data_IF_163302420313
#
_entry.id   IF_163302420313
#
_cell.length_a   1.000
_cell.length_b   1.000
_cell.length_c   1.000
_cell.angle_alpha   90.00
_cell.angle_beta   90.00
_cell.angle_gamma   90.00
#
_symmetry.space_group_name_H-M   'P 1'
#
loop_
_entity.id
_entity.type
_entity.pdbx_description
1 polymer ?
#
# COMPACT_ATOMS: atom_id res chain seq x y z
N UNK A 1 9.05 -9.19 -6.80
CA UNK A 1 8.09 -8.84 -8.41
C UNK A 1 6.95 -8.92 -7.85
N UNK A 2 6.30 -9.78 -7.87
CA UNK A 2 4.97 -9.94 -7.93
C UNK A 2 4.03 -9.34 -7.32
N UNK A 3 4.64 -8.29 -5.97
CA UNK A 3 3.83 -7.45 -5.40
C UNK A 3 3.30 -5.94 -5.91
N UNK A 4 4.20 -5.81 -6.59
CA UNK A 4 4.80 -4.64 -7.44
C UNK A 4 3.95 -4.78 -8.45
N UNK A 5 4.20 -5.76 -9.51
CA UNK A 5 3.30 -5.63 -10.40
C UNK A 5 1.55 -5.64 -10.51
N UNK A 6 0.97 -6.23 -8.97
CA UNK A 6 0.01 -6.25 -8.94
C UNK A 6 -0.13 -4.97 -8.69
N UNK A 7 0.13 -4.29 -7.44
CA UNK A 7 -0.07 -2.79 -7.06
C UNK A 7 -0.10 -2.26 -8.59
N UNK A 8 0.74 -2.03 -9.06
CA UNK A 8 0.56 -1.35 -10.74
C UNK A 8 -0.68 -1.06 -11.18
N UNK A 9 -0.76 -2.56 -11.67
CA UNK A 9 -2.04 -2.90 -11.96
C UNK A 9 -3.33 -2.69 -11.80
N UNK A 10 -2.93 -2.31 -10.36
CA UNK A 10 -4.47 -1.85 -9.42
C UNK A 10 -4.58 -0.09 -10.31
N UNK A 11 -3.72 0.38 -10.63
CA UNK A 11 -3.61 2.05 -10.73
C UNK A 11 -3.42 2.54 -12.17
N UNK A 12 -2.67 1.13 -13.48
CA UNK A 12 -2.39 1.59 -14.21
C UNK A 12 -3.26 0.42 -15.36
N UNK A 13 -4.56 -0.17 -15.18
CA UNK A 13 -5.28 -0.84 -15.85
C UNK A 13 -6.62 -1.08 -15.94
N UNK A 14 -7.53 -0.48 -16.52
CA UNK A 14 -8.83 -0.42 -16.47
C UNK A 14 -9.87 -1.69 -16.81
N UNK A 15 -11.09 -1.72 -16.11
CA UNK A 15 -12.02 -3.16 -16.81
C UNK A 15 -11.57 -4.40 -15.55
N UNK A 16 -11.85 -5.11 -16.16
CA UNK A 16 -11.71 -6.65 -15.61
C UNK A 16 -10.62 -6.93 -15.69
N UNK A 17 -9.04 -6.38 -16.08
CA UNK A 17 -7.51 -6.74 -15.26
C UNK A 17 -8.06 -5.41 -13.76
N UNK A 18 -7.92 -4.58 -13.80
CA UNK A 18 -8.12 -4.03 -13.15
C UNK A 18 -8.77 -4.66 -11.52
N UNK A 19 -9.69 -4.89 -11.74
CA UNK A 19 -10.76 -5.91 -10.96
C UNK A 19 -9.97 -6.90 -10.25
N UNK A 20 -9.58 -7.81 -11.36
CA UNK A 20 -8.53 -8.74 -11.24
C UNK A 20 -7.10 -8.60 -10.48
N UNK A 21 -6.78 -7.66 -10.33
CA UNK A 21 -5.32 -7.12 -9.99
C UNK A 21 -5.86 -6.39 -8.08
N UNK A 22 -6.54 -5.92 -8.48
CA UNK A 22 -7.35 -5.08 -6.88
C UNK A 22 -7.62 -6.82 -6.14
N UNK A 23 -8.32 -7.84 -6.69
CA UNK A 23 -8.89 -8.98 -5.57
C UNK A 23 -7.10 -9.80 -4.96
N UNK A 24 -6.32 -9.57 -6.29
CA UNK A 24 -4.73 -10.51 -5.97
C UNK A 24 -4.64 -9.59 -4.80
N UNK A 25 -4.19 -8.07 -5.08
CA UNK A 25 -3.60 -7.22 -4.35
C UNK A 25 -4.15 -7.46 -3.05
N UNK A 26 -5.38 -7.15 -2.69
CA UNK A 26 -6.49 -7.66 -1.31
C UNK A 26 -5.57 -8.85 -0.85
N UNK A 27 -5.87 -9.51 -1.69
CA UNK A 27 -5.40 -10.97 -1.23
C UNK A 27 -3.97 -11.26 -0.24
N UNK A 28 -3.00 -10.59 -0.93
CA UNK A 28 -1.54 -10.18 -0.74
C UNK A 28 -1.92 -9.44 0.85
N UNK A 29 -2.67 -8.39 0.84
CA UNK A 29 -2.58 -7.66 2.12
C UNK A 29 -3.37 -8.42 3.37
N UNK A 30 -4.08 -9.04 2.89
CA UNK A 30 -4.68 -10.49 3.89
C UNK A 30 -3.78 -11.15 4.19
N UNK A 31 -2.98 -11.37 3.90
CA UNK A 31 -1.54 -12.45 3.72
C UNK A 31 -0.64 -11.94 5.00
N UNK A 32 -0.26 -10.24 4.57
CA UNK A 32 0.36 -9.43 5.37
C UNK A 32 -0.61 -9.27 6.99
N UNK A 33 -1.67 -9.44 6.55
CA UNK A 33 -2.47 -9.43 7.99
C UNK A 33 -2.23 -9.99 9.29
N UNK A 34 -2.65 -11.21 8.28
CA UNK A 34 -2.40 -13.12 8.96
C UNK A 34 -0.94 -12.86 9.68
N UNK A 35 -0.26 -12.70 8.73
CA UNK A 35 1.30 -12.86 9.28
C UNK A 35 1.40 -11.86 10.18
N UNK A 36 1.58 -10.70 10.34
CA UNK A 36 1.15 -9.58 11.40
C UNK A 36 0.66 -9.91 12.81
N UNK A 37 -1.12 -10.57 12.78
CA UNK A 37 -1.79 -11.40 13.56
C UNK A 37 -1.79 -10.02 14.45
N UNK A 38 -1.45 -10.31 15.77
CA UNK A 38 -1.95 -9.48 16.87
C UNK A 38 -0.23 -8.50 17.25
N UNK A 39 0.46 -8.83 16.52
CA UNK A 39 1.77 -8.24 16.64
C UNK A 39 1.98 -6.23 16.24
N UNK A 40 2.54 -5.85 17.70
CA UNK A 40 2.49 -4.77 16.73
C UNK A 40 3.52 -3.88 15.83
N UNK A 41 4.30 -5.16 15.15
CA UNK A 41 5.01 -4.71 14.46
C UNK A 41 5.20 -6.12 13.75
N UNK A 42 5.81 -6.44 12.65
CA UNK A 42 6.08 -7.58 11.94
C UNK A 42 7.26 -8.12 12.64
N UNK A 43 7.91 -7.74 13.03
CA UNK A 43 9.42 -7.77 14.11
C UNK A 43 8.70 -8.00 15.21
N UNK A 44 7.42 -8.40 15.49
CA UNK A 44 7.11 -9.09 17.33
C UNK A 44 7.22 -7.55 17.84
N UNK A 45 7.81 -7.64 19.03
CA UNK A 45 7.47 -6.71 19.70
C UNK A 45 8.81 -5.32 19.46
N UNK A 46 9.52 -5.81 18.40
CA UNK A 46 10.58 -4.70 17.94
C UNK A 46 10.61 -4.37 16.45
N UNK A 47 10.60 -3.09 16.49
CA UNK A 47 10.50 -2.65 14.87
C UNK A 47 11.74 -3.32 13.72
N UNK A 48 11.10 -4.16 12.71
CA UNK A 48 12.17 -4.86 11.87
C UNK A 48 12.20 -4.23 10.37
N UNK A 49 13.32 -4.64 9.57
CA UNK A 49 13.34 -4.29 8.94
C UNK A 49 12.12 -4.58 7.69
N UNK A 50 11.07 -5.82 7.67
CA UNK A 50 9.85 -6.02 7.24
C UNK A 50 8.62 -4.63 7.42
N UNK A 51 8.66 -4.02 8.65
CA UNK A 51 8.25 -3.00 8.72
C UNK A 51 8.71 -1.59 8.05
N UNK A 52 9.83 -1.75 7.98
CA UNK A 52 10.54 -0.32 6.90
C UNK A 52 9.78 -0.82 5.71
N UNK A 53 9.98 -1.78 5.26
CA UNK A 53 9.39 -2.12 3.80
C UNK A 53 7.82 -2.01 3.70
N UNK A 54 6.61 -2.45 4.15
CA UNK A 54 5.43 -1.69 4.78
C UNK A 54 5.46 -0.36 4.27
N UNK A 55 6.07 0.52 5.38
CA UNK A 55 6.22 1.57 5.14
C UNK A 55 5.95 2.40 3.93
N UNK A 56 7.05 1.66 3.26
CA UNK A 56 7.47 2.73 1.71
C UNK A 56 6.08 2.24 0.96
N UNK A 57 5.38 1.06 1.08
CA UNK A 57 4.59 1.10 0.79
C UNK A 57 3.31 1.85 1.05
N UNK A 58 3.10 2.11 2.49
CA UNK A 58 2.03 2.87 3.39
C UNK A 58 1.37 4.22 2.45
N UNK A 59 2.57 4.83 1.60
CA UNK A 59 2.27 5.95 0.85
C UNK A 59 1.47 6.09 -0.60
N UNK A 60 2.07 4.37 -0.90
CA UNK A 60 1.13 4.06 -1.94
C UNK A 60 -0.20 3.57 -1.72
N UNK A 61 -0.76 3.44 -0.85
CA UNK A 61 -1.79 2.92 -0.05
C UNK A 61 -3.20 3.85 -0.35
N UNK A 62 -3.01 5.02 -0.45
CA UNK A 62 -3.96 6.22 -1.47
C UNK A 62 -4.07 5.99 -2.78
N UNK A 63 -2.82 5.84 -3.22
CA UNK A 63 -3.11 5.87 -4.63
C UNK A 63 -3.82 4.75 -5.01
N UNK A 64 -3.70 3.46 -4.30
CA UNK A 64 -4.64 1.75 -4.84
C UNK A 64 -5.65 1.92 -4.22
N UNK A 65 -5.99 3.11 -2.92
CA UNK A 65 -7.15 2.97 -2.89
C UNK A 65 -8.20 4.29 -3.81
N UNK A 66 -7.79 5.25 -4.18
CA UNK A 66 -8.02 6.22 -5.39
C UNK A 66 -8.04 5.60 -6.48
N UNK A 67 -7.59 4.73 -7.16
CA UNK A 67 -7.59 4.26 -8.40
C UNK A 67 -8.61 3.14 -8.20
N UNK A 68 -8.29 1.98 -7.44
CA UNK A 68 -8.96 0.94 -7.15
C UNK A 68 -10.33 0.75 -6.57
N UNK A 69 -10.65 1.86 -6.32
CA UNK A 69 -12.19 2.18 -5.74
C UNK A 69 -12.41 1.23 -4.34
N UNK A 70 -11.49 1.27 -3.82
CA UNK A 70 -12.08 0.29 -2.76
C UNK A 70 -11.23 0.64 -1.33
N UNK A 71 -11.40 0.25 0.26
CA UNK A 71 -10.71 0.86 1.45
C UNK A 71 -9.37 -0.14 1.81
N UNK A 72 -8.33 0.17 2.10
CA UNK A 72 -7.36 -0.92 2.37
C UNK A 72 -7.81 -1.32 4.00
N UNK A 73 -8.45 -0.18 4.74
CA UNK A 73 -8.49 0.04 6.13
C UNK A 73 -9.49 -1.53 6.56
N UNK A 74 -10.86 -1.26 5.33
CA UNK A 74 -11.80 -1.96 5.63
C UNK A 74 -11.23 -3.51 5.31
N UNK A 75 -10.62 -3.78 4.48
CA UNK A 75 -10.31 -5.12 4.64
C UNK A 75 -8.98 -5.39 5.36
N UNK A 76 -8.15 -4.46 5.69
CA UNK A 76 -6.88 -5.36 6.31
C UNK A 76 -6.68 -4.19 7.31
N UNK A 77 -7.46 -4.19 8.82
CA UNK A 77 -7.14 -3.13 9.76
C UNK A 77 -6.75 -3.22 10.70
N UNK A 78 -6.06 -3.74 10.88
CA UNK A 78 -4.54 -4.32 11.90
C UNK A 78 -3.28 -4.19 11.09
N UNK A 79 -3.34 -4.33 9.76
CA UNK A 79 -2.27 -3.84 8.61
C UNK A 79 -1.99 -2.15 8.67
N UNK A 80 -3.59 -1.32 9.02
CA UNK A 80 -3.43 -0.12 8.58
C UNK A 80 -2.77 0.29 10.09
N UNK A 81 -3.54 0.33 11.01
CA UNK A 81 -2.90 0.69 12.69
C UNK A 81 -1.40 0.25 12.63
N UNK A 82 -0.84 -0.73 12.39
CA UNK A 82 0.40 -1.29 12.26
C UNK A 82 1.29 -0.20 11.37
N UNK A 83 0.57 0.13 10.19
CA UNK A 83 1.68 1.21 9.39
C UNK A 83 1.46 2.50 9.95
N UNK A 84 0.15 3.05 10.79
CA UNK A 84 -0.19 4.21 11.21
C UNK A 84 1.05 4.53 12.56
N UNK A 85 0.99 3.52 13.40
CA UNK A 85 2.24 3.48 14.63
C UNK A 85 3.54 3.22 14.19
N UNK A 86 3.75 2.95 12.91
CA UNK A 86 4.93 2.85 12.40
C UNK A 86 5.42 4.45 11.57
N UNK A 87 4.31 5.26 11.66
CA UNK A 87 4.57 6.70 11.15
C UNK A 87 4.24 7.23 12.33
N UNK A 88 3.83 7.30 13.40
CA UNK A 88 4.28 7.49 14.90
C UNK A 88 5.97 8.18 15.41
N UNK A 89 6.61 7.12 14.56
CA UNK A 89 8.13 7.39 15.01
C UNK A 89 8.93 8.64 14.12
N UNK A 90 8.99 9.94 14.44
CA UNK A 90 9.50 10.95 13.71
C UNK A 90 10.16 10.65 12.78
N UNK A 91 11.48 9.85 12.68
CA UNK A 91 12.25 9.80 11.93
C UNK A 91 11.46 9.18 10.56
N UNK A 92 10.79 7.90 10.61
CA UNK A 92 10.17 7.39 9.07
C UNK A 92 8.97 8.42 8.85
N UNK A 93 8.04 9.41 9.33
CA UNK A 93 7.34 10.09 8.84
C UNK A 93 7.87 11.42 8.45
N UNK A 94 9.28 11.47 8.38
CA UNK A 94 10.14 12.93 7.63
C UNK A 94 11.25 12.02 6.63
N UNK A 95 10.99 10.75 6.29
CA UNK A 95 11.42 10.14 5.08
C UNK A 95 10.71 9.75 4.23
N UNK A 96 9.46 9.78 4.20
CA UNK A 96 8.12 9.35 3.87
C UNK A 96 7.93 10.55 2.28
N UNK A 97 7.46 10.14 1.54
CA UNK A 97 7.05 10.98 0.34
C UNK A 97 4.91 11.06 0.73
N UNK A 98 4.58 12.35 0.80
CA UNK A 98 3.32 12.83 1.27
C UNK A 98 2.87 11.77 0.18
N UNK A 99 1.89 10.99 0.50
CA UNK A 99 0.78 9.93 -0.16
C UNK A 99 -0.22 11.05 -1.19
N UNK A 100 -0.22 12.32 -1.66
CA UNK A 100 -1.25 13.15 -2.35
C UNK A 100 -0.06 13.38 -3.31
N UNK A 101 1.56 13.76 -2.83
CA UNK A 101 2.22 13.50 -3.85
C UNK A 101 2.83 12.46 -4.65
N UNK A 102 2.53 11.36 -4.17
CA UNK A 102 2.72 10.28 -4.23
C UNK A 102 1.97 9.85 -5.56
N UNK A 103 0.57 10.28 -5.29
CA UNK A 103 -0.63 10.26 -6.30
C UNK A 103 -0.47 11.54 -7.53
N UNK A 104 -0.67 12.42 -7.40
CA UNK A 104 0.27 13.58 -8.45
C UNK A 104 1.49 12.96 -9.30
N UNK A 105 2.80 12.52 -8.66
CA UNK A 105 3.39 11.93 -9.57
C UNK A 105 2.60 10.27 -10.32
N UNK A 106 1.57 9.79 -10.15
CA UNK A 106 1.32 8.69 -10.72
C UNK A 106 0.21 9.26 -11.79
N UNK A 107 -0.11 10.17 -11.25
CA UNK A 107 -1.28 11.17 -12.38
C UNK A 107 -0.57 11.47 -13.45
N UNK A 108 0.47 12.18 -13.51
CA UNK A 108 1.49 12.13 -14.34
C UNK A 108 2.23 11.06 -15.00
N UNK A 109 2.18 9.90 -14.60
CA UNK A 109 2.83 8.72 -15.26
C UNK A 109 1.73 8.28 -15.89
N UNK A 110 0.74 8.07 -15.62
CA UNK A 110 -0.71 7.44 -16.55
C UNK A 110 -0.80 8.44 -17.48
N UNK A 111 -1.15 9.81 -17.60
CA UNK A 111 -0.50 10.92 -18.51
C UNK A 111 0.47 10.91 -19.70
N UNK A 112 2.12 10.74 -19.52
CA UNK A 112 2.91 10.08 -20.26
C UNK A 112 2.89 8.91 -20.52
N UNK A 113 2.10 7.82 -19.93
CA UNK A 113 1.81 6.49 -20.71
C UNK A 113 0.04 6.40 -21.67
N UNK A 114 -0.40 7.44 -21.54
CA UNK A 114 -1.44 7.57 -22.37
C UNK A 114 -2.51 6.62 -21.50
N UNK A 115 -2.42 6.60 -20.30
CA UNK A 115 -3.73 5.20 -19.67
C UNK A 115 -4.70 6.59 -18.72
N UNK A 116 -4.75 7.56 -19.29
CA UNK A 116 -6.08 8.76 -18.79
C UNK A 116 -7.16 8.17 -19.26
#
# INVERSE_FOLDING_TARGET
MQTYDVGRNVWATKGEKQEEAKKEFTEILRVLEGELGDRPYFGGKTFGLTDISLIGFYCWFYVYETFGNFSIEAECPKLIACAKKCMEKERLSKSLVDPHKVNDFVLGMKKNLGLE
#
